data_IF_332429867500
#
_entry.id   IF_332429867500
#
_cell.length_a   1.000
_cell.length_b   1.000
_cell.length_c   1.000
_cell.angle_alpha   90.00
_cell.angle_beta   90.00
_cell.angle_gamma   90.00
#
_symmetry.space_group_name_H-M   'P 1'
#
loop_
_entity.id
_entity.type
_entity.pdbx_description
1 polymer ?
#
# COMPACT_ATOMS: atom_id res chain seq x y z
N UNK A 1 -38.20 12.58 46.09
CA UNK A 1 -36.81 12.74 45.46
C UNK A 1 -36.97 12.61 43.90
N UNK A 2 -36.54 13.18 42.74
CA UNK A 2 -36.65 12.30 41.53
C UNK A 2 -35.57 12.21 41.10
N UNK A 3 -35.42 11.16 40.43
CA UNK A 3 -34.14 11.00 39.27
C UNK A 3 -34.58 10.49 37.69
N UNK A 4 -33.98 11.48 36.71
CA UNK A 4 -34.72 11.22 35.39
C UNK A 4 -33.80 10.38 34.67
N UNK A 5 -34.34 9.57 33.82
CA UNK A 5 -34.05 8.42 33.46
C UNK A 5 -34.38 8.79 31.43
N UNK A 6 -32.43 9.10 31.10
CA UNK A 6 -32.43 9.74 30.06
C UNK A 6 -32.67 8.42 28.72
N UNK A 7 -33.89 8.38 28.13
CA UNK A 7 -34.03 7.61 26.92
C UNK A 7 -32.52 8.38 25.93
N UNK A 8 -32.16 7.41 25.51
CA UNK A 8 -31.19 7.51 24.71
C UNK A 8 -31.82 7.56 22.84
N UNK A 9 -32.03 8.19 21.97
CA UNK A 9 -32.57 7.78 20.76
C UNK A 9 -31.67 7.33 19.93
N UNK A 10 -30.99 5.97 19.51
CA UNK A 10 -30.59 5.39 18.52
C UNK A 10 -30.87 6.20 17.22
N UNK A 11 -29.70 6.91 16.44
CA UNK A 11 -30.28 7.91 14.95
C UNK A 11 -30.33 6.34 13.53
N UNK A 12 -31.64 6.67 13.24
CA UNK A 12 -31.85 5.97 12.51
C UNK A 12 -31.51 6.49 10.90
N UNK A 13 -30.31 5.62 10.53
CA UNK A 13 -29.86 6.24 9.10
C UNK A 13 -30.70 5.98 8.18
N UNK A 14 -30.97 6.91 7.37
CA UNK A 14 -31.77 7.30 6.32
C UNK A 14 -31.64 6.14 4.74
N UNK A 15 -32.42 5.84 4.34
CA UNK A 15 -32.36 5.25 3.23
C UNK A 15 -31.37 5.61 1.93
N UNK A 16 -31.43 6.93 2.17
CA UNK A 16 -30.20 7.37 0.92
C UNK A 16 -28.69 6.71 1.53
N UNK A 17 -28.48 7.16 2.75
CA UNK A 17 -27.37 6.72 3.66
C UNK A 17 -27.06 5.01 3.51
N UNK A 18 -27.73 4.29 3.35
CA UNK A 18 -27.72 2.98 3.23
C UNK A 18 -27.03 2.83 1.96
N UNK A 19 -28.15 3.54 1.20
CA UNK A 19 -27.69 3.00 -0.64
C UNK A 19 -26.37 3.54 -0.90
N UNK A 20 -25.75 4.56 -0.39
CA UNK A 20 -24.54 5.35 -0.49
C UNK A 20 -23.71 4.56 0.23
N UNK A 21 -23.76 3.55 1.16
CA UNK A 21 -22.84 3.24 2.35
C UNK A 21 -22.37 1.75 1.20
N UNK A 22 -23.43 1.22 0.74
CA UNK A 22 -23.51 -0.11 -0.29
C UNK A 22 -22.68 0.43 -1.27
N UNK A 23 -22.97 1.28 -2.61
CA UNK A 23 -22.43 1.72 -3.35
C UNK A 23 -20.66 1.92 -3.27
N UNK A 24 -20.30 2.19 -1.76
CA UNK A 24 -19.03 2.60 -1.07
C UNK A 24 -18.50 1.54 -1.22
N UNK A 25 -18.85 0.62 -0.84
CA UNK A 25 -18.66 -1.08 -0.01
C UNK A 25 -18.21 -1.70 -1.62
N UNK A 26 -18.76 -1.55 -2.91
CA UNK A 26 -18.66 -1.99 -4.22
C UNK A 26 -17.53 -1.17 -4.87
N UNK A 27 -17.24 0.02 -4.54
CA UNK A 27 -16.46 0.44 -5.40
C UNK A 27 -15.03 0.46 -4.94
N UNK A 28 -14.69 -0.22 -4.10
CA UNK A 28 -13.57 -0.84 -3.19
C UNK A 28 -12.40 -1.51 -3.76
N UNK A 29 -12.98 -1.89 -5.12
CA UNK A 29 -12.74 -3.32 -5.61
C UNK A 29 -11.43 -2.55 -6.76
N UNK A 30 -10.55 -1.69 -6.20
CA UNK A 30 -9.52 -1.75 -7.15
C UNK A 30 -8.72 -2.19 -6.95
N UNK A 31 -8.33 -2.94 -8.43
CA UNK A 31 -6.68 -3.96 -8.34
C UNK A 31 -5.51 -3.27 -7.72
N UNK A 32 -5.81 -2.90 -6.21
CA UNK A 32 -4.65 -2.48 -5.58
C UNK A 32 -3.18 -3.27 -5.42
N UNK A 33 -2.55 -2.62 -5.46
CA UNK A 33 -1.58 -3.68 -4.15
C UNK A 33 -1.99 -3.80 -2.88
N UNK A 34 -1.81 -5.15 -2.27
CA UNK A 34 -2.73 -5.45 -1.09
C UNK A 34 -1.76 -4.51 0.46
N UNK A 35 -0.80 -4.01 -0.91
CA UNK A 35 0.20 -3.71 0.45
C UNK A 35 1.34 -2.67 -0.68
N UNK A 36 1.86 -1.64 0.14
CA UNK A 36 3.15 -0.77 -0.29
C UNK A 36 3.61 -0.30 1.02
N UNK A 37 4.69 -0.81 0.97
CA UNK A 37 5.77 -0.28 2.15
C UNK A 37 7.24 0.73 1.07
N UNK A 38 7.05 1.98 1.58
CA UNK A 38 7.72 2.85 1.49
C UNK A 38 9.56 2.86 1.91
N UNK A 39 10.25 3.02 1.53
CA UNK A 39 11.37 3.52 2.04
C UNK A 39 12.24 4.67 1.76
N UNK A 40 13.43 5.25 1.87
CA UNK A 40 14.40 6.42 1.40
C UNK A 40 14.78 5.83 -0.04
N UNK A 41 14.77 4.82 -0.85
CA UNK A 41 15.22 4.16 -2.06
C UNK A 41 14.45 3.48 -2.79
N UNK A 42 13.24 3.13 -2.42
CA UNK A 42 12.26 2.88 -3.11
C UNK A 42 10.84 2.57 -2.80
N UNK A 43 10.39 1.38 -3.08
CA UNK A 43 9.02 0.84 -2.63
C UNK A 43 8.92 -0.97 -2.56
N UNK A 44 8.17 -1.37 -1.61
CA UNK A 44 8.06 -2.83 -1.82
C UNK A 44 6.46 -2.94 -2.14
N UNK A 45 6.20 -4.07 -2.97
CA UNK A 45 5.20 -3.78 -3.57
C UNK A 45 4.22 -5.17 -3.28
N UNK A 46 3.10 -5.50 -2.51
CA UNK A 46 2.64 -6.89 -2.47
C UNK A 46 0.97 -6.83 -2.95
N UNK A 47 1.45 -7.47 -3.95
CA UNK A 47 -0.09 -7.35 -5.49
C UNK A 47 -0.87 -7.72 -4.54
N UNK A 48 -2.42 -7.56 -4.90
CA UNK A 48 -3.59 -8.34 -4.39
C UNK A 48 -3.80 -9.44 -5.07
N UNK A 49 -2.91 -10.02 -6.15
CA UNK A 49 -3.21 -11.09 -7.17
C UNK A 49 -2.81 -12.25 -6.23
N UNK A 50 -3.44 -13.24 -6.15
CA UNK A 50 -3.10 -14.70 -5.01
C UNK A 50 -1.77 -15.44 -5.81
N UNK A 51 -1.25 -15.56 -4.94
CA UNK A 51 0.40 -16.13 -5.69
C UNK A 51 1.45 -15.30 -6.05
N UNK A 52 1.42 -13.65 -6.50
CA UNK A 52 2.22 -13.05 -6.43
C UNK A 52 3.03 -12.83 -5.39
N UNK A 53 4.32 -12.85 -6.03
CA UNK A 53 5.79 -12.75 -5.50
C UNK A 53 5.46 -10.80 -4.80
N UNK A 54 6.11 -11.07 -4.14
CA UNK A 54 6.21 -9.27 -3.17
C UNK A 54 7.51 -8.82 -4.51
N UNK A 55 7.39 -7.27 -4.78
CA UNK A 55 8.10 -6.44 -5.37
C UNK A 55 8.86 -5.89 -5.13
N UNK A 56 10.21 -5.61 -5.42
CA UNK A 56 11.02 -4.54 -4.74
C UNK A 56 11.12 -3.27 -5.70
N UNK A 57 11.23 -2.64 -5.62
CA UNK A 57 11.60 -1.23 -7.05
C UNK A 57 12.68 -0.17 -6.12
N UNK A 58 13.84 -0.28 -6.10
CA UNK A 58 14.57 0.56 -5.89
C UNK A 58 14.96 1.43 -6.90
N UNK A 59 15.33 2.73 -6.66
CA UNK A 59 16.48 3.69 -7.26
C UNK A 59 17.81 3.71 -7.24
N UNK A 60 18.73 3.01 -8.27
CA UNK A 60 20.06 2.87 -7.72
C UNK A 60 20.86 4.03 -8.09
N UNK A 61 20.30 4.50 -9.23
CA UNK A 61 21.18 5.85 -10.07
C UNK A 61 19.71 6.56 -10.77
N UNK A 62 19.99 8.01 -10.83
CA UNK A 62 19.35 8.77 -11.59
C UNK A 62 18.52 8.08 -12.86
N UNK A 63 17.57 7.73 -13.31
CA UNK A 63 17.17 7.33 -14.58
C UNK A 63 16.89 5.39 -14.26
N UNK A 64 17.51 4.88 -12.99
CA UNK A 64 17.97 3.56 -13.28
C UNK A 64 17.22 3.14 -11.88
N UNK A 65 15.90 2.31 -12.08
CA UNK A 65 15.29 1.72 -11.36
C UNK A 65 15.85 0.09 -11.07
N UNK A 66 16.42 -0.66 -9.85
CA UNK A 66 16.27 -1.56 -9.62
C UNK A 66 14.82 -2.85 -9.75
N UNK A 67 14.71 -3.31 -10.23
CA UNK A 67 13.47 -4.45 -9.83
C UNK A 67 13.80 -5.69 -9.79
N UNK A 68 12.87 -6.52 -8.39
CA UNK A 68 13.44 -7.54 -7.63
C UNK A 68 11.74 -8.40 -7.35
N UNK A 69 11.55 -9.30 -7.86
CA UNK A 69 10.41 -10.35 -7.03
C UNK A 69 10.89 -11.80 -6.94
N UNK A 70 10.27 -11.91 -5.71
CA UNK A 70 10.93 -12.52 -4.74
C UNK A 70 9.90 -13.30 -4.13
N UNK A 71 9.41 -14.49 -4.52
CA UNK A 71 8.62 -15.00 -3.65
C UNK A 71 8.84 -15.40 -2.20
N UNK A 72 9.64 -15.71 -1.67
CA UNK A 72 10.38 -15.83 -0.11
C UNK A 72 10.19 -14.36 0.66
N UNK A 73 10.29 -13.08 -0.20
CA UNK A 73 9.78 -12.04 0.04
C UNK A 73 11.17 -10.87 1.29
N UNK A 74 11.70 -12.14 1.20
CA UNK A 74 13.02 -11.47 2.18
C UNK A 74 14.39 -10.50 1.41
N UNK A 75 14.27 -10.84 -0.21
CA UNK A 75 14.98 -10.55 -1.53
C UNK A 75 16.48 -10.36 -0.54
N UNK A 76 16.96 -11.30 -0.01
CA UNK A 76 18.13 -11.78 0.65
C UNK A 76 18.90 -11.87 -0.67
N UNK A 77 19.94 -11.68 -1.40
CA UNK A 77 20.92 -11.81 -2.13
C UNK A 77 22.39 -11.39 -2.43
N UNK A 78 22.68 -12.80 -2.60
CA UNK A 78 24.54 -12.03 -3.15
C UNK A 78 24.49 -11.14 -4.21
N UNK A 79 25.79 -10.47 -3.81
CA UNK A 79 26.29 -9.40 -4.76
C UNK A 79 25.92 -9.41 -6.15
N UNK A 80 26.04 -8.39 -6.83
CA UNK A 80 26.07 -8.58 -8.15
C UNK A 80 27.64 -8.63 -8.65
N UNK A 81 27.40 -9.86 -9.73
CA UNK A 81 28.98 -9.58 -10.39
C UNK A 81 29.30 -9.04 -11.52
N UNK A 82 28.01 -8.39 -11.80
CA UNK A 82 27.71 -7.64 -13.00
C UNK A 82 27.85 -5.85 -12.71
N UNK A 83 27.23 -5.61 -11.68
CA UNK A 83 26.72 -4.12 -11.33
C UNK A 83 28.47 -3.85 -10.13
N UNK A 84 29.06 -2.55 -10.83
CA UNK A 84 29.98 -1.80 -9.37
C UNK A 84 28.69 -1.57 -8.58
N UNK A 85 29.44 -1.65 -7.38
CA UNK A 85 29.00 -0.39 -6.25
C UNK A 85 28.75 1.02 -7.06
N UNK A 86 27.11 1.36 -6.41
CA UNK A 86 27.49 3.11 -7.05
C UNK A 86 26.59 3.21 -5.47
N UNK A 87 27.04 4.83 -5.01
CA UNK A 87 26.69 5.53 -4.04
C UNK A 87 25.02 5.90 -4.60
N UNK A 88 24.37 5.64 -3.98
CA UNK A 88 22.88 5.35 -3.49
C UNK A 88 21.99 7.07 -3.31
N UNK A 89 22.83 8.18 -3.64
CA UNK A 89 22.53 9.06 -3.21
C UNK A 89 20.98 9.30 -4.24
N UNK A 90 20.77 8.46 -5.02
CA UNK A 90 19.48 9.19 -5.56
C UNK A 90 18.10 8.29 -4.99
N UNK A 91 17.14 9.38 -4.33
CA UNK A 91 15.88 9.49 -3.15
C UNK A 91 14.42 9.03 -4.41
N UNK A 92 13.84 8.34 -4.16
CA UNK A 92 12.48 8.35 -4.53
C UNK A 92 11.95 9.32 -4.37
N UNK A 93 11.57 10.13 -5.49
CA UNK A 93 10.94 11.59 -5.33
C UNK A 93 9.24 11.00 -4.89
N UNK A 94 8.64 11.71 -3.87
CA UNK A 94 6.76 11.51 -3.56
C UNK A 94 7.09 12.24 -4.55
N UNK A 95 6.24 11.53 -6.29
CA UNK A 95 5.65 12.18 -6.73
C UNK A 95 4.21 12.93 -6.05
N UNK A 96 3.72 14.30 -6.43
CA UNK A 96 2.73 15.26 -6.10
C UNK A 96 1.65 14.77 -6.52
N UNK A 97 0.89 14.04 -5.51
CA UNK A 97 -0.87 14.04 -5.70
C UNK A 97 -1.74 15.51 -4.90
#
# INVERSE_FOLDING_TARGET
>A
MRTSARTAVAPVLSPLARSLACALLLASTAAGAQQVTRSPHGITVVPAAKGAAPVRLEVVDEGIVRVSADPDGDFARSPSLMRVPVHADARLQRGAR
#
